data_IF_710112899307
#
_entry.id   IF_710112899307
#
_cell.length_a   1.000
_cell.length_b   1.000
_cell.length_c   1.000
_cell.angle_alpha   90.00
_cell.angle_beta   90.00
_cell.angle_gamma   90.00
#
_symmetry.space_group_name_H-M   'P 1'
#
loop_
_entity.id
_entity.type
_entity.pdbx_description
1 polymer ?
#
# COMPACT_ATOMS: atom_id res chain seq x y z
N UNK A 1 -1.34 -36.81 -37.29
CA UNK A 1 -1.85 -36.89 -35.79
C UNK A 1 -0.92 -36.85 -33.91
N UNK A 2 -0.13 -36.43 -34.34
CA UNK A 2 1.06 -35.85 -32.88
C UNK A 2 1.19 -34.94 -32.33
N UNK A 3 0.93 -33.43 -33.43
CA UNK A 3 1.08 -31.97 -32.36
C UNK A 3 -0.06 -31.78 -31.32
N UNK A 4 -1.49 -32.08 -31.90
CA UNK A 4 -2.27 -31.19 -31.36
C UNK A 4 -2.48 -31.82 -29.20
N UNK A 5 -1.85 -32.67 -28.78
CA UNK A 5 -1.60 -33.29 -27.29
C UNK A 5 -0.95 -32.58 -26.69
N UNK A 6 0.46 -31.96 -27.16
CA UNK A 6 1.52 -31.08 -26.21
C UNK A 6 0.99 -29.74 -25.95
N UNK A 7 0.21 -28.97 -26.56
CA UNK A 7 -0.48 -27.78 -25.98
C UNK A 7 -1.18 -27.74 -24.96
N UNK A 8 -2.13 -28.85 -25.12
CA UNK A 8 -3.25 -29.30 -24.25
C UNK A 8 -2.81 -29.51 -22.71
N UNK A 9 -1.54 -29.88 -22.85
CA UNK A 9 -0.89 -30.32 -21.55
C UNK A 9 -0.15 -29.51 -20.94
N UNK A 10 0.47 -27.88 -21.62
CA UNK A 10 0.87 -26.77 -21.06
C UNK A 10 -0.27 -25.72 -20.61
N UNK A 11 -1.50 -26.35 -20.69
CA UNK A 11 -2.31 -25.27 -20.02
C UNK A 11 -2.52 -25.78 -18.78
N UNK A 12 -2.20 -26.82 -17.78
CA UNK A 12 -2.02 -27.17 -16.60
C UNK A 12 -0.81 -26.46 -15.85
N UNK A 13 -0.58 -25.74 -15.94
CA UNK A 13 0.23 -24.91 -14.86
C UNK A 13 -0.43 -25.68 -13.29
N UNK A 14 1.09 -26.62 -13.21
CA UNK A 14 0.59 -26.94 -11.45
C UNK A 14 0.23 -25.92 -10.33
N UNK A 15 -0.48 -26.12 -9.60
CA UNK A 15 -0.51 -25.23 -8.52
C UNK A 15 0.75 -25.10 -7.75
N UNK A 16 1.99 -26.24 -7.43
CA UNK A 16 3.04 -26.22 -7.45
C UNK A 16 3.89 -25.01 -7.66
N UNK A 17 3.91 -24.86 -9.16
CA UNK A 17 4.55 -23.93 -9.73
C UNK A 17 4.06 -22.35 -9.34
N UNK A 18 2.82 -22.22 -9.72
CA UNK A 18 1.78 -20.88 -9.02
C UNK A 18 2.37 -20.69 -7.49
N UNK A 19 2.38 -21.67 -6.44
CA UNK A 19 2.81 -21.69 -4.94
C UNK A 19 4.25 -21.35 -4.78
N UNK A 20 5.67 -21.83 -5.53
CA UNK A 20 6.56 -21.24 -5.77
C UNK A 20 7.03 -20.06 -6.36
N UNK A 21 6.25 -19.87 -7.83
CA UNK A 21 6.21 -18.54 -7.88
C UNK A 21 5.82 -17.17 -7.45
N UNK A 22 4.96 -17.54 -6.08
CA UNK A 22 4.77 -16.59 -4.86
C UNK A 22 5.31 -16.57 -4.17
N UNK A 23 6.16 -17.56 -3.57
CA UNK A 23 7.08 -17.73 -2.28
C UNK A 23 8.56 -16.89 -3.30
N UNK A 24 8.86 -16.83 -4.52
CA UNK A 24 10.09 -16.45 -5.13
C UNK A 24 9.60 -15.01 -5.19
N UNK A 25 8.34 -14.19 -5.40
CA UNK A 25 8.04 -12.95 -5.35
C UNK A 25 7.77 -12.68 -3.85
N UNK A 26 7.54 -13.19 -2.89
CA UNK A 26 7.80 -13.23 -1.41
C UNK A 26 8.80 -12.88 -1.01
N UNK A 27 10.12 -13.50 -1.42
CA UNK A 27 11.61 -13.05 -1.03
C UNK A 27 12.34 -11.91 -1.70
N UNK A 28 11.70 -11.68 -2.89
CA UNK A 28 12.36 -10.53 -4.39
C UNK A 28 12.39 -9.52 -3.77
N UNK A 29 12.06 -8.44 -2.76
CA UNK A 29 11.88 -7.55 -2.29
C UNK A 29 12.36 -7.20 -0.82
N UNK A 30 12.77 -6.75 -0.37
CA UNK A 30 13.38 -6.43 1.18
C UNK A 30 12.69 -5.59 1.68
N UNK A 31 12.29 -4.28 1.05
CA UNK A 31 11.79 -2.97 1.85
C UNK A 31 10.84 -2.72 0.73
N UNK A 32 9.71 -2.36 0.95
CA UNK A 32 8.54 -1.47 0.45
C UNK A 32 8.37 0.14 0.83
N UNK A 33 8.61 0.75 -0.43
CA UNK A 33 8.57 2.16 -0.30
C UNK A 33 7.24 2.65 -0.53
N UNK A 34 6.40 3.25 0.43
CA UNK A 34 4.82 3.25 0.15
C UNK A 34 4.72 5.05 0.43
N UNK A 35 3.96 5.98 -0.41
CA UNK A 35 3.57 7.57 -0.65
C UNK A 35 2.25 7.31 -0.46
N UNK A 36 2.14 8.33 0.24
CA UNK A 36 0.78 8.81 0.81
C UNK A 36 0.26 9.98 0.44
N UNK A 37 -0.26 10.20 -0.59
CA UNK A 37 -0.18 11.61 -1.27
C UNK A 37 -1.95 12.53 -0.46
N UNK A 38 -1.61 13.54 0.03
CA UNK A 38 -2.58 13.71 1.11
C UNK A 38 -3.38 15.31 -0.15
N UNK A 39 -4.70 15.58 0.46
CA UNK A 39 -5.30 16.64 -0.29
C UNK A 39 -4.62 17.88 -0.53
N UNK A 40 -3.92 18.06 0.34
CA UNK A 40 -3.34 19.34 0.37
C UNK A 40 -1.73 19.57 -0.58
N UNK A 41 -1.87 18.08 -1.54
CA UNK A 41 -0.80 18.06 -2.43
C UNK A 41 0.74 17.41 -1.94
N UNK A 42 0.76 17.62 -0.81
CA UNK A 42 1.88 16.71 -0.40
C UNK A 42 2.01 15.25 -0.01
N UNK A 43 2.89 14.67 -0.36
CA UNK A 43 3.53 13.30 0.13
C UNK A 43 4.09 12.76 1.18
N UNK A 44 3.55 12.03 1.24
CA UNK A 44 3.89 11.14 3.00
C UNK A 44 5.16 10.23 2.44
N UNK A 45 6.11 9.76 2.52
CA UNK A 45 6.98 8.87 1.78
C UNK A 45 7.43 8.12 3.20
N UNK A 46 7.30 6.67 3.41
CA UNK A 46 7.95 5.55 4.36
C UNK A 46 8.55 4.11 3.95
N UNK A 47 8.81 4.05 4.30
CA UNK A 47 10.12 2.40 4.06
C UNK A 47 9.67 1.56 5.16
N UNK A 48 9.01 0.64 4.70
CA UNK A 48 8.45 -0.74 5.25
C UNK A 48 8.87 -2.02 5.19
N UNK A 49 8.46 -3.12 5.61
CA UNK A 49 8.93 -4.27 5.21
C UNK A 49 7.83 -4.73 4.33
N UNK A 50 8.04 -6.06 3.62
CA UNK A 50 6.93 -6.38 3.30
C UNK A 50 5.61 -7.08 3.95
N UNK A 51 6.56 -7.72 5.37
CA UNK A 51 5.73 -8.69 5.95
C UNK A 51 4.96 -7.42 7.59
N UNK A 52 5.24 -6.50 7.08
CA UNK A 52 4.63 -5.44 7.84
C UNK A 52 3.14 -5.12 7.70
N UNK A 53 2.04 -5.44 8.76
CA UNK A 53 0.45 -5.09 8.92
C UNK A 53 0.19 -4.03 7.91
N UNK A 54 -0.93 -3.99 7.65
CA UNK A 54 -1.24 -2.45 7.36
C UNK A 54 -1.64 -1.29 8.01
N UNK A 55 -1.99 -2.19 9.19
CA UNK A 55 -2.27 -1.25 10.19
C UNK A 55 -0.89 -0.24 11.08
N UNK A 56 0.11 -1.01 10.37
CA UNK A 56 1.14 0.12 10.61
C UNK A 56 1.47 1.12 9.64
N UNK A 57 0.67 1.32 8.66
CA UNK A 57 0.58 2.20 7.62
C UNK A 57 -0.57 2.80 8.17
N UNK A 58 -1.76 2.87 8.46
CA UNK A 58 -2.17 3.86 9.32
C UNK A 58 -2.06 4.24 10.91
N UNK A 59 -1.15 3.45 11.58
CA UNK A 59 -0.17 3.76 12.64
C UNK A 59 0.90 5.24 12.56
N UNK A 60 1.39 5.04 11.24
CA UNK A 60 2.46 5.90 10.79
C UNK A 60 1.67 7.06 9.84
N UNK A 61 0.77 7.32 9.36
CA UNK A 61 -0.41 8.64 8.61
C UNK A 61 -0.74 8.92 9.86
N UNK A 62 -1.44 8.29 10.43
CA UNK A 62 -1.65 9.35 12.00
C UNK A 62 -0.68 9.74 12.92
N UNK A 63 0.16 9.53 13.21
CA UNK A 63 1.58 10.03 14.06
C UNK A 63 2.30 11.28 13.12
N UNK A 64 1.49 11.39 12.31
CA UNK A 64 2.45 12.85 10.69
C UNK A 64 1.04 13.53 10.94
N UNK A 65 -0.46 13.32 11.22
CA UNK A 65 -1.67 14.11 11.19
C UNK A 65 -0.77 15.11 12.22
N UNK A 66 -1.55 16.83 12.20
CA UNK A 66 -1.68 17.42 13.33
C UNK A 66 -2.45 17.38 14.17
N UNK A 67 -3.65 16.21 13.40
CA UNK A 67 -4.93 15.91 14.14
C UNK A 67 -5.09 14.65 14.69
N UNK A 68 -4.55 14.46 15.66
CA UNK A 68 -4.69 12.36 16.10
C UNK A 68 -5.50 11.90 15.82
N UNK A 69 -7.17 12.66 16.21
CA UNK A 69 -8.40 12.17 16.34
C UNK A 69 -8.98 12.34 14.72
N UNK A 70 -8.36 12.69 13.89
CA UNK A 70 -9.00 12.31 12.21
C UNK A 70 -9.06 11.11 11.80
N UNK A 71 -10.32 10.56 11.65
CA UNK A 71 -10.36 9.20 10.94
C UNK A 71 -10.14 9.33 9.22
N UNK A 72 -9.58 8.54 9.04
CA UNK A 72 -9.03 8.39 7.35
C UNK A 72 -9.27 6.68 6.59
N UNK A 73 -9.18 7.03 5.26
CA UNK A 73 -9.63 5.98 4.85
C UNK A 73 -7.97 6.06 3.77
N UNK A 74 -7.25 5.02 3.66
CA UNK A 74 -6.07 4.70 3.05
C UNK A 74 -5.88 4.46 1.21
N UNK A 75 -6.09 4.88 0.07
CA UNK A 75 -7.18 4.54 -1.40
C UNK A 75 -5.93 4.11 -1.94
N UNK A 76 -5.76 2.56 -2.51
CA UNK A 76 -4.76 2.29 -2.94
C UNK A 76 -5.74 2.56 -4.21
N UNK A 77 -4.77 3.64 -5.58
CA UNK A 77 -5.32 3.48 -6.82
C UNK A 77 -5.10 2.14 -7.67
N UNK A 78 -5.64 1.33 -7.75
CA UNK A 78 -5.50 -0.20 -8.58
C UNK A 78 -6.33 0.23 -9.83
N UNK A 79 -5.90 -0.45 -10.45
CA UNK A 79 -6.71 -0.33 -12.08
C UNK A 79 -7.16 -2.28 -12.14
N UNK A 80 -8.63 -1.93 -12.18
CA UNK A 80 -9.68 -1.43 -12.96
C UNK A 80 -10.74 -0.65 -11.37
N UNK A 81 -10.37 -0.93 -10.05
CA UNK A 81 -10.68 0.19 -9.67
C UNK A 81 -9.73 0.38 -8.15
N UNK A 82 -10.14 1.16 -7.75
CA UNK A 82 -9.67 2.33 -6.65
C UNK A 82 -10.01 1.76 -5.41
N UNK A 83 -9.63 0.42 -4.46
CA UNK A 83 -9.72 -0.17 -3.42
C UNK A 83 -9.14 1.13 -1.60
N UNK A 84 -10.11 0.69 -1.30
CA UNK A 84 -9.64 1.15 0.67
C UNK A 84 -8.97 -0.26 1.05
N UNK A 85 -7.75 0.28 1.90
CA UNK A 85 -6.82 -0.35 2.72
C UNK A 85 -8.01 -0.51 3.77
N UNK A 86 -7.81 -2.23 4.60
CA UNK A 86 -8.34 -2.71 5.80
C UNK A 86 -7.43 -1.68 6.61
N UNK A 87 -7.87 -1.12 7.39
CA UNK A 87 -7.36 -0.87 8.83
C UNK A 87 -6.81 -1.87 10.23
N UNK A 88 -7.81 -2.47 10.23
CA UNK A 88 -7.50 -3.16 11.37
C UNK A 88 -8.04 -5.25 10.66
N UNK A 89 -7.56 -6.49 10.83
CA UNK A 89 -8.18 -7.21 10.73
C UNK A 89 -9.52 -7.71 11.35
N UNK A 90 -10.71 -7.99 10.91
CA UNK A 90 -11.47 -8.21 11.24
C UNK A 90 -11.64 -8.76 12.06
N UNK A 91 -12.60 -9.25 13.39
CA UNK A 91 -12.86 -10.16 14.53
C UNK A 91 -12.67 -11.36 13.90
N UNK A 92 -11.29 -12.05 14.50
CA UNK A 92 -11.07 -13.39 13.75
C UNK A 92 -9.98 -13.65 12.28
N UNK A 93 -9.74 -12.87 11.87
CA UNK A 93 -8.72 -12.89 10.62
C UNK A 93 -7.31 -12.46 11.03
N UNK A 94 -6.68 -12.73 9.87
CA UNK A 94 -5.06 -12.11 10.35
C UNK A 94 -4.87 -11.18 9.93
N UNK A 95 -3.87 -10.61 9.98
CA UNK A 95 -3.85 -8.81 9.97
C UNK A 95 -3.21 -9.28 8.36
N UNK A 96 -3.45 -8.23 7.29
CA UNK A 96 -3.01 -8.06 5.92
C UNK A 96 -2.20 -7.68 5.91
N UNK A 97 -0.69 -7.82 5.10
CA UNK A 97 0.16 -7.84 5.24
C UNK A 97 0.50 -6.68 4.17
N UNK A 98 1.67 -5.63 3.84
CA UNK A 98 1.75 -5.12 2.88
C UNK A 98 1.83 -5.96 0.96
N UNK A 99 2.63 -7.19 1.22
CA UNK A 99 2.83 -7.91 0.11
C UNK A 99 1.50 -8.72 0.04
N UNK A 100 0.35 -8.83 1.01
CA UNK A 100 -0.66 -9.78 1.04
C UNK A 100 -1.37 -8.90 -0.19
N UNK A 101 -1.44 -7.04 0.09
CA UNK A 101 -2.11 -6.11 -0.20
C UNK A 101 -1.37 -5.76 -1.58
N UNK A 102 -0.30 -6.43 -2.23
CA UNK A 102 -0.01 -6.13 -3.40
C UNK A 102 1.24 -4.59 -3.56
N UNK A 103 1.39 -3.71 -2.22
CA UNK A 103 1.87 -2.28 -1.57
C UNK A 103 3.62 -2.71 -2.27
N UNK A 104 4.15 -4.40 -2.55
CA UNK A 104 5.54 -4.25 -2.70
C UNK A 104 5.75 -4.14 -3.83
N UNK A 105 7.19 -3.36 -4.42
CA UNK A 105 7.99 -3.03 -4.21
C UNK A 105 7.55 -1.66 -3.68
N UNK A 106 6.71 -0.89 -4.21
CA UNK A 106 6.23 0.54 -3.95
C UNK A 106 4.63 0.67 -4.53
N UNK A 107 4.26 1.70 -3.42
CA UNK A 107 2.76 1.80 -3.85
C UNK A 107 2.21 3.73 -3.40
N UNK A 108 1.68 4.00 -4.12
CA UNK A 108 1.17 5.29 -4.33
C UNK A 108 -0.11 5.03 -3.54
N UNK A 109 -0.60 5.74 -2.47
CA UNK A 109 -2.24 5.69 -1.74
C UNK A 109 -2.29 6.99 -1.60
N UNK A 110 -3.60 6.91 -1.70
CA UNK A 110 -4.44 8.63 -1.86
C UNK A 110 -4.84 8.56 -0.38
N UNK A 111 -4.89 9.50 0.45
CA UNK A 111 -5.38 9.84 1.88
C UNK A 111 -6.61 10.48 1.32
N UNK A 112 -7.48 9.87 2.21
CA UNK A 112 -9.56 10.47 2.17
C UNK A 112 -9.48 10.45 3.54
N UNK A 113 -9.21 12.19 3.99
CA UNK A 113 -10.09 12.22 5.33
C UNK A 113 -11.85 11.85 5.56
N UNK A 114 -11.75 11.63 6.76
CA UNK A 114 -13.33 11.23 7.15
C UNK A 114 -13.51 12.23 8.58
N UNK A 115 -13.78 13.69 7.49
CA UNK A 115 -13.91 14.80 8.32
C UNK A 115 -15.95 14.76 9.28
N UNK A 116 -15.60 15.23 10.55
CA UNK A 116 -17.17 16.03 10.78
C UNK A 116 -16.92 17.06 11.38
N UNK A 117 -18.10 17.62 11.69
CA UNK A 117 -18.32 18.86 12.14
C UNK A 117 -17.25 19.67 13.19
N UNK A 118 -16.94 18.39 13.87
CA UNK A 118 -15.72 19.02 14.65
C UNK A 118 -14.20 18.61 14.50
N UNK A 119 -13.95 17.83 13.57
CA UNK A 119 -12.67 17.20 13.15
C UNK A 119 -12.47 17.55 11.64
N UNK A 120 -12.01 18.11 11.46
CA UNK A 120 -11.47 18.06 9.55
C UNK A 120 -9.61 18.02 9.12
N UNK A 121 -9.49 18.24 8.20
CA UNK A 121 -7.78 17.76 7.62
C UNK A 121 -7.36 19.41 8.18
N UNK A 122 -6.45 19.11 8.61
CA UNK A 122 -5.61 20.36 9.03
C UNK A 122 -4.50 20.37 8.86
N UNK A 123 -4.13 19.10 7.68
CA UNK A 123 -2.44 19.10 7.31
C UNK A 123 -1.36 18.26 8.45
N UNK A 124 -0.25 17.74 7.41
CA UNK A 124 0.46 17.23 8.58
C UNK A 124 1.46 17.99 9.72
N UNK A 125 2.00 17.60 10.76
CA UNK A 125 2.86 18.32 11.60
C UNK A 125 3.72 19.25 10.89
N UNK A 126 4.05 20.55 11.46
CA UNK A 126 4.95 21.50 10.83
C UNK A 126 6.43 21.00 11.04
N UNK A 127 6.61 20.41 12.07
CA UNK A 127 8.33 19.41 11.76
C UNK A 127 8.40 18.89 10.49
N UNK A 128 7.58 17.82 9.84
CA UNK A 128 7.68 17.36 9.33
C UNK A 128 7.70 17.90 7.33
N UNK A 129 7.14 19.43 7.52
CA UNK A 129 6.86 20.15 6.18
C UNK A 129 8.47 20.88 6.58
N UNK A 130 8.65 21.44 7.26
CA UNK A 130 10.24 21.90 8.27
C UNK A 130 11.42 21.19 6.86
N UNK A 131 11.23 19.78 7.24
CA UNK A 131 12.33 18.72 6.88
C UNK A 131 11.81 18.13 5.62
N UNK A 132 10.52 18.85 4.68
CA UNK A 132 10.07 18.51 3.88
C UNK A 132 11.22 19.31 2.41
N UNK A 133 11.39 18.30 1.67
CA UNK A 133 12.12 18.36 0.53
C UNK A 133 11.26 18.95 -0.75
N UNK A 134 11.27 19.59 -1.52
CA UNK A 134 10.86 19.81 -2.78
C UNK A 134 10.43 18.36 -3.65
N UNK A 135 9.82 18.00 -4.47
CA UNK A 135 9.28 16.35 -5.42
C UNK A 135 10.09 17.15 -6.86
N UNK A 136 11.18 17.34 -6.45
CA UNK A 136 12.20 17.38 -8.09
C UNK A 136 11.78 16.00 -9.03
N UNK A 137 10.90 16.04 -8.92
CA UNK A 137 11.11 15.29 -10.50
C UNK A 137 12.13 15.02 -11.55
N UNK A 138 13.38 14.09 -10.88
CA UNK A 138 14.60 14.16 -11.44
C UNK A 138 14.38 14.29 -13.36
N UNK A 139 15.12 15.43 -13.77
CA UNK A 139 14.88 15.35 -15.57
C UNK A 139 15.12 13.97 -15.92
N UNK A 140 14.63 13.72 -16.72
CA UNK A 140 14.25 12.73 -17.80
C UNK A 140 15.59 12.51 -18.75
#
# INVERSE_FOLDING_TARGET
>A
MRRERLEQSRLLIPKSYKEKQALAARQKYKQAVIRVQFPDGVILQGVFLPAEATGSLYEFVADALKQPGLEFDLICPAVPRSRVLPHSPNTGERARTLQDEGLVPSALLKFKPNETDSVVFTGLLDKLLEASEPFTAASS
#
